data_IF_208574397434
#
_entry.id   IF_208574397434
#
_cell.length_a   1.000
_cell.length_b   1.000
_cell.length_c   1.000
_cell.angle_alpha   90.00
_cell.angle_beta   90.00
_cell.angle_gamma   90.00
#
_symmetry.space_group_name_H-M   'P 1'
#
loop_
_entity.id
_entity.type
_entity.pdbx_description
1 polymer ?
#
# COMPACT_ATOMS: atom_id res chain seq x y z
N UNK A 1 -18.34 25.85 78.49
CA UNK A 1 -19.97 25.75 78.82
C UNK A 1 -20.56 24.90 77.77
N UNK A 2 -21.16 24.19 78.28
CA UNK A 2 -22.79 23.24 78.24
C UNK A 2 -23.00 23.06 77.33
N UNK A 3 -22.83 21.93 76.88
CA UNK A 3 -24.40 20.78 76.76
C UNK A 3 -25.63 21.56 75.82
N UNK A 4 -26.14 20.49 74.88
CA UNK A 4 -27.38 19.23 75.64
C UNK A 4 -27.35 18.42 73.96
N UNK A 5 -27.19 17.09 73.89
CA UNK A 5 -27.95 16.15 73.84
C UNK A 5 -29.58 16.28 73.60
N UNK A 6 -29.94 15.04 72.92
CA UNK A 6 -30.92 14.93 72.63
C UNK A 6 -30.96 13.51 71.90
N UNK A 7 -31.46 12.38 72.21
CA UNK A 7 -31.51 11.02 71.67
C UNK A 7 -33.55 10.93 71.42
N UNK A 8 -33.64 10.30 69.93
CA UNK A 8 -34.65 9.72 69.75
C UNK A 8 -34.66 8.52 69.04
N UNK A 9 -35.18 7.49 69.71
CA UNK A 9 -35.59 6.10 69.25
C UNK A 9 -36.66 5.69 68.58
N UNK A 10 -36.67 5.03 67.87
CA UNK A 10 -37.94 3.81 67.28
C UNK A 10 -37.80 3.99 65.84
N UNK A 11 -37.76 2.95 65.08
CA UNK A 11 -38.52 1.14 65.48
C UNK A 11 -38.33 0.58 63.90
N UNK A 12 -38.01 -0.29 64.09
CA UNK A 12 -37.97 -1.64 62.99
C UNK A 12 -39.28 -1.79 62.54
N UNK A 13 -39.55 -2.02 61.39
CA UNK A 13 -40.55 -2.57 60.49
C UNK A 13 -40.30 -3.41 59.47
N UNK A 14 -40.00 -4.67 59.28
CA UNK A 14 -39.52 -5.57 58.49
C UNK A 14 -40.68 -5.78 57.09
N UNK A 15 -39.85 -5.53 56.25
CA UNK A 15 -40.95 -5.99 54.97
C UNK A 15 -39.77 -6.70 54.01
N UNK A 16 -39.94 -7.92 54.09
CA UNK A 16 -39.47 -8.98 53.24
C UNK A 16 -40.03 -8.88 51.70
N UNK A 17 -39.23 -8.39 50.88
CA UNK A 17 -39.69 -8.09 49.57
C UNK A 17 -38.54 -9.24 48.67
N UNK A 18 -38.80 -10.46 48.40
CA UNK A 18 -38.44 -11.65 47.43
C UNK A 18 -37.88 -10.51 45.91
N UNK A 19 -36.97 -10.16 45.95
CA UNK A 19 -36.49 -9.83 44.31
C UNK A 19 -36.46 -11.24 43.53
N UNK A 20 -37.16 -11.52 42.92
CA UNK A 20 -36.75 -12.79 41.74
C UNK A 20 -36.11 -12.51 40.95
N UNK A 21 -34.68 -12.72 41.06
CA UNK A 21 -33.58 -12.52 40.02
C UNK A 21 -34.00 -13.61 38.54
N UNK A 22 -34.94 -12.53 37.64
CA UNK A 22 -34.97 -13.33 36.12
C UNK A 22 -33.19 -12.95 35.87
N UNK A 23 -32.67 -13.99 35.83
CA UNK A 23 -31.46 -14.35 34.97
C UNK A 23 -32.20 -13.99 33.66
N UNK A 24 -31.95 -13.12 32.82
CA UNK A 24 -31.72 -13.04 31.16
C UNK A 24 -30.24 -13.75 31.30
N UNK A 25 -30.18 -14.57 30.56
CA UNK A 25 -29.05 -15.24 29.88
C UNK A 25 -28.97 -14.68 28.93
N UNK A 26 -27.96 -13.62 28.65
CA UNK A 26 -27.26 -12.94 27.55
C UNK A 26 -26.37 -14.20 27.40
N UNK A 27 -26.49 -14.88 25.96
CA UNK A 27 -25.85 -14.64 24.99
C UNK A 27 -24.91 -14.30 24.63
N UNK A 28 -23.55 -15.19 24.97
CA UNK A 28 -22.63 -13.92 24.72
C UNK A 28 -22.78 -14.74 22.97
N UNK A 29 -23.23 -14.10 22.09
CA UNK A 29 -22.85 -13.99 20.72
C UNK A 29 -21.21 -13.61 20.38
N UNK A 30 -20.80 -14.46 20.49
CA UNK A 30 -19.40 -14.60 20.48
C UNK A 30 -19.22 -14.32 19.17
N UNK A 31 -19.55 -13.02 18.96
CA UNK A 31 -18.95 -12.41 17.63
C UNK A 31 -17.27 -13.27 16.96
N UNK A 32 -17.73 -14.16 16.39
CA UNK A 32 -16.37 -15.02 15.76
C UNK A 32 -15.35 -13.93 14.79
N UNK A 33 -14.25 -13.44 15.84
CA UNK A 33 -13.51 -12.47 15.43
C UNK A 33 -12.95 -12.94 13.72
N UNK A 34 -13.13 -12.15 12.70
CA UNK A 34 -12.83 -12.13 11.37
C UNK A 34 -11.47 -12.65 11.78
N UNK A 35 -11.09 -13.55 10.95
CA UNK A 35 -9.61 -13.79 10.93
C UNK A 35 -9.88 -13.61 9.00
N UNK A 36 -8.26 -13.58 8.80
CA UNK A 36 -7.81 -13.36 7.62
C UNK A 36 -7.01 -14.76 6.89
N UNK A 37 -7.14 -15.37 5.59
CA UNK A 37 -6.14 -16.66 5.22
C UNK A 37 -5.80 -15.98 3.66
N UNK A 38 -4.34 -16.33 4.14
CA UNK A 38 -3.53 -15.74 2.74
C UNK A 38 -2.84 -16.92 2.38
N UNK A 39 -2.93 -16.78 0.93
CA UNK A 39 -2.66 -18.10 -0.30
C UNK A 39 -1.41 -17.00 -1.55
N UNK A 40 -0.33 -18.01 -1.08
CA UNK A 40 0.92 -17.55 -2.45
C UNK A 40 0.10 -18.35 -3.23
N UNK A 41 0.36 -17.83 -4.52
CA UNK A 41 -0.51 -17.83 -6.30
C UNK A 41 0.45 -18.48 -6.79
N UNK A 42 1.67 -17.62 -6.54
CA UNK A 42 2.74 -17.56 -7.82
C UNK A 42 4.23 -17.42 -7.36
N UNK A 43 5.05 -17.93 -7.28
CA UNK A 43 6.53 -17.87 -6.62
C UNK A 43 7.12 -18.08 -7.73
N UNK A 44 8.90 -17.44 -7.94
CA UNK A 44 9.62 -17.56 -8.61
C UNK A 44 10.39 -19.13 -8.49
N UNK A 45 10.22 -19.93 -7.35
CA UNK A 45 10.59 -20.95 -7.09
C UNK A 45 11.42 -21.38 -6.21
N UNK A 46 11.57 -20.98 -4.94
CA UNK A 46 11.33 -21.25 -3.47
C UNK A 46 10.57 -21.38 -2.75
N UNK A 47 9.53 -21.01 -2.73
CA UNK A 47 8.16 -21.29 -2.07
C UNK A 47 6.88 -21.34 -2.68
N UNK A 48 6.72 -22.35 -1.67
CA UNK A 48 5.86 -23.22 -2.73
C UNK A 48 4.48 -22.86 -2.92
N UNK A 49 4.18 -22.39 -4.13
CA UNK A 49 2.80 -22.07 -4.62
C UNK A 49 2.31 -22.76 -6.30
N UNK A 50 0.97 -22.79 -6.41
CA UNK A 50 0.55 -23.56 -7.31
C UNK A 50 1.43 -23.34 -8.64
N UNK A 51 1.75 -22.09 -8.58
CA UNK A 51 2.36 -21.68 -10.05
C UNK A 51 3.49 -20.96 -9.70
N UNK A 52 4.63 -21.51 -10.95
CA UNK A 52 5.75 -20.67 -10.87
C UNK A 52 6.25 -19.64 -12.18
N UNK A 53 6.69 -18.84 -11.76
CA UNK A 53 7.16 -17.81 -12.87
C UNK A 53 8.68 -17.29 -12.44
N UNK A 54 9.54 -17.78 -12.98
CA UNK A 54 11.02 -16.90 -13.29
C UNK A 54 11.26 -15.60 -12.63
N UNK A 55 10.51 -15.05 -13.44
CA UNK A 55 10.41 -13.74 -13.95
C UNK A 55 9.77 -12.67 -12.66
N UNK A 56 9.43 -13.61 -11.71
CA UNK A 56 8.37 -13.09 -10.22
C UNK A 56 9.47 -12.83 -9.08
N UNK A 57 10.77 -12.19 -9.19
CA UNK A 57 11.61 -12.18 -8.39
C UNK A 57 11.52 -10.69 -7.93
N UNK A 58 11.61 -10.22 -6.35
CA UNK A 58 11.47 -9.33 -5.96
C UNK A 58 10.05 -8.04 -5.92
N UNK A 59 8.83 -9.28 -6.26
CA UNK A 59 7.74 -8.58 -6.60
C UNK A 59 7.37 -7.72 -5.62
N UNK A 60 7.12 -6.12 -6.22
CA UNK A 60 6.75 -5.04 -6.23
C UNK A 60 5.38 -4.21 -6.13
N UNK A 61 5.56 -3.31 -6.65
CA UNK A 61 4.18 -2.71 -7.11
C UNK A 61 3.07 -3.94 -7.65
N UNK A 62 1.92 -3.41 -7.26
CA UNK A 62 0.72 -4.07 -8.54
C UNK A 62 -0.36 -3.11 -8.94
N UNK A 63 -0.74 -3.34 -9.76
CA UNK A 63 -2.46 -2.89 -10.13
C UNK A 63 -2.72 -3.08 -11.29
N UNK A 64 -4.06 -3.07 -10.98
CA UNK A 64 -5.10 -3.64 -11.87
C UNK A 64 -5.94 -2.47 -13.01
N UNK A 65 -5.49 -3.66 -13.92
CA UNK A 65 -6.57 -2.99 -15.00
C UNK A 65 -7.53 -3.11 -14.65
N UNK A 66 -9.00 -2.25 -15.08
CA UNK A 66 -10.22 -2.39 -14.19
C UNK A 66 -11.11 -3.32 -15.25
N UNK A 67 -10.02 -3.71 -16.19
CA UNK A 67 -11.11 -4.69 -17.60
C UNK A 67 -9.63 -5.71 -17.71
N UNK A 68 -9.20 -5.99 -16.67
CA UNK A 68 -8.30 -7.28 -16.74
C UNK A 68 -7.42 -7.42 -16.04
N UNK A 69 -6.49 -8.74 -16.02
CA UNK A 69 -5.84 -9.01 -14.96
C UNK A 69 -4.58 -8.17 -14.14
N UNK A 70 -4.05 -8.34 -13.03
CA UNK A 70 -3.39 -7.60 -12.27
C UNK A 70 -1.79 -7.42 -13.02
N UNK A 71 -1.01 -6.40 -12.72
CA UNK A 71 0.22 -6.13 -13.24
C UNK A 71 0.78 -5.72 -11.93
N UNK A 72 1.86 -7.01 -12.12
CA UNK A 72 3.23 -6.53 -10.94
C UNK A 72 4.57 -5.89 -11.36
N UNK A 73 5.04 -5.18 -10.65
CA UNK A 73 6.43 -4.39 -11.58
C UNK A 73 7.38 -5.56 -10.25
N UNK A 74 8.11 -6.32 -11.64
CA UNK A 74 9.51 -7.42 -10.37
C UNK A 74 10.44 -6.44 -10.52
N UNK A 75 10.69 -6.11 -9.50
CA UNK A 75 12.27 -5.09 -9.14
C UNK A 75 13.46 -5.91 -9.64
N UNK A 76 13.92 -7.57 -9.23
CA UNK A 76 15.05 -8.22 -9.39
C UNK A 76 14.95 -8.99 -10.82
N UNK A 77 14.25 -8.19 -12.18
CA UNK A 77 13.99 -9.25 -13.34
C UNK A 77 14.00 -7.75 -14.12
N UNK A 78 13.88 -6.63 -13.66
CA UNK A 78 13.41 -5.20 -14.40
C UNK A 78 12.51 -5.54 -15.53
N UNK A 79 11.46 -6.74 -15.39
CA UNK A 79 10.28 -6.67 -16.21
C UNK A 79 8.83 -6.27 -15.39
N UNK A 80 7.33 -6.33 -15.79
CA UNK A 80 6.04 -6.57 -15.63
C UNK A 80 5.72 -7.68 -15.89
N UNK A 81 5.41 -8.45 -14.89
CA UNK A 81 4.65 -10.09 -15.26
C UNK A 81 3.04 -9.33 -14.76
N UNK A 82 2.49 -10.91 -15.35
CA UNK A 82 0.44 -10.43 -15.45
C UNK A 82 -0.07 -11.79 -15.03
N UNK A 83 -0.79 -11.47 -13.95
CA UNK A 83 -1.68 -12.74 -13.73
C UNK A 83 -3.20 -12.79 -13.37
N UNK A 84 -4.30 -13.69 -13.14
CA UNK A 84 -5.59 -13.69 -13.01
C UNK A 84 -5.39 -13.42 -11.51
N UNK A 85 -6.55 -13.99 -10.57
CA UNK A 85 -6.95 -13.79 -9.63
C UNK A 85 -6.30 -15.30 -9.06
N UNK A 86 -6.35 -16.09 -9.61
CA UNK A 86 -6.14 -17.50 -9.22
C UNK A 86 -4.17 -17.57 -9.27
N UNK A 87 -3.74 -17.14 -10.18
CA UNK A 87 -2.45 -16.52 -10.08
C UNK A 87 -1.45 -17.36 -11.77
N UNK A 88 -2.87 -17.89 -12.37
CA UNK A 88 -2.15 -18.11 -13.61
C UNK A 88 -1.40 -16.96 -14.60
N UNK A 89 -0.20 -17.25 -14.89
CA UNK A 89 0.48 -16.52 -15.76
C UNK A 89 0.25 -16.35 -17.43
N UNK A 90 -0.30 -14.81 -17.33
CA UNK A 90 -0.46 -14.83 -18.77
C UNK A 90 0.97 -14.34 -19.38
N UNK A 91 0.38 -14.80 -21.00
CA UNK A 91 1.58 -15.06 -21.74
C UNK A 91 2.73 -13.68 -22.12
N UNK A 92 1.84 -12.74 -21.95
CA UNK A 92 2.90 -11.29 -21.70
C UNK A 92 3.73 -10.78 -20.59
N UNK A 93 5.27 -10.75 -21.13
CA UNK A 93 5.91 -10.16 -20.13
C UNK A 93 6.50 -9.20 -20.90
N UNK A 94 6.24 -7.75 -20.02
CA UNK A 94 6.70 -6.67 -20.61
C UNK A 94 8.27 -5.56 -20.05
N UNK A 95 9.20 -5.99 -20.61
CA UNK A 95 10.47 -5.63 -20.56
C UNK A 95 10.38 -3.92 -19.81
N UNK A 96 10.91 -3.51 -18.88
CA UNK A 96 11.35 -2.14 -18.37
C UNK A 96 12.40 -1.90 -18.73
N UNK A 97 12.96 -0.57 -19.50
CA UNK A 97 14.13 -0.23 -19.67
C UNK A 97 15.08 0.16 -18.87
N UNK A 98 16.39 -0.02 -18.62
CA UNK A 98 17.49 0.32 -17.60
C UNK A 98 17.32 1.98 -17.84
N UNK A 99 18.13 2.41 -16.79
CA UNK A 99 18.48 4.19 -16.66
C UNK A 99 19.46 4.34 -16.73
N UNK A 100 20.22 5.64 -17.01
CA UNK A 100 20.90 6.24 -17.02
C UNK A 100 22.18 5.70 -16.34
N UNK A 101 21.56 5.55 -14.91
CA UNK A 101 22.56 5.44 -14.00
C UNK A 101 22.55 3.35 -13.17
N UNK A 102 21.55 3.15 -14.10
CA UNK A 102 21.96 1.17 -13.47
C UNK A 102 20.81 0.74 -14.20
N UNK A 103 20.30 -0.67 -13.26
CA UNK A 103 19.27 -1.24 -13.75
C UNK A 103 17.63 -0.42 -13.46
N UNK A 104 16.57 -0.83 -14.41
CA UNK A 104 15.20 -0.04 -14.13
C UNK A 104 15.10 -0.38 -12.79
N UNK A 105 14.80 -1.85 -12.56
CA UNK A 105 14.80 -2.34 -10.64
C UNK A 105 13.19 -1.56 -10.42
N UNK A 106 12.11 -1.79 -11.03
CA UNK A 106 10.84 -1.41 -11.17
C UNK A 106 10.25 -1.26 -9.80
N UNK A 107 9.63 -0.50 -9.39
CA UNK A 107 8.55 -0.48 -7.96
C UNK A 107 7.90 -0.07 -8.04
N UNK A 108 7.15 1.10 -8.01
CA UNK A 108 5.84 1.74 -8.11
C UNK A 108 5.43 1.53 -9.56
N UNK A 109 4.16 0.97 -9.77
CA UNK A 109 3.47 0.76 -11.23
C UNK A 109 1.85 1.54 -10.76
N UNK A 110 1.24 2.00 -11.98
CA UNK A 110 0.15 2.55 -12.05
C UNK A 110 -0.84 2.07 -13.22
N UNK A 111 -2.09 2.08 -13.20
CA UNK A 111 -2.95 1.75 -14.54
C UNK A 111 -3.06 3.45 -14.83
N UNK A 112 -2.92 3.90 -15.93
CA UNK A 112 -3.86 5.19 -16.39
C UNK A 112 -5.09 4.72 -17.38
N UNK A 113 -6.05 4.98 -17.18
CA UNK A 113 -7.09 5.01 -17.67
C UNK A 113 -7.58 5.88 -17.93
N UNK A 114 -6.78 7.04 -18.37
CA UNK A 114 -6.99 8.26 -19.21
C UNK A 114 -6.38 8.28 -20.54
N UNK A 115 -6.67 9.37 -21.54
CA UNK A 115 -6.19 9.49 -22.65
C UNK A 115 -5.07 10.40 -22.56
N UNK A 116 -4.42 10.52 -21.87
CA UNK A 116 -2.80 11.40 -21.24
C UNK A 116 -1.97 10.29 -21.50
N UNK A 117 -0.77 10.98 -21.06
CA UNK A 117 0.45 9.88 -20.85
C UNK A 117 0.82 9.39 -22.27
N UNK A 118 0.65 10.19 -23.50
CA UNK A 118 0.93 10.04 -24.86
C UNK A 118 2.56 9.49 -24.83
N UNK A 119 2.50 8.17 -25.51
CA UNK A 119 4.56 7.58 -25.83
C UNK A 119 4.20 7.35 -27.36
N UNK A 120 5.46 7.97 -27.45
CA UNK A 120 5.79 7.86 -29.07
C UNK A 120 6.98 6.82 -29.29
N UNK A 121 7.08 6.29 -30.20
CA UNK A 121 8.59 5.95 -30.77
C UNK A 121 8.68 5.18 -32.24
N UNK A 122 9.28 5.15 -32.89
CA UNK A 122 9.56 4.48 -33.99
C UNK A 122 8.73 5.27 -35.28
N UNK A 123 7.98 5.71 -34.57
CA UNK A 123 6.69 6.86 -35.69
C UNK A 123 5.39 6.23 -35.35
N UNK A 124 4.99 5.22 -34.67
CA UNK A 124 4.39 5.19 -33.62
C UNK A 124 3.72 5.81 -32.21
N UNK A 125 2.54 6.28 -32.22
CA UNK A 125 1.85 6.50 -30.85
C UNK A 125 1.40 6.50 -30.35
N UNK A 126 0.42 5.86 -28.89
CA UNK A 126 -0.05 5.53 -28.26
C UNK A 126 -0.58 5.81 -26.46
N UNK A 127 -1.45 6.02 -25.93
CA UNK A 127 -1.27 6.21 -24.71
C UNK A 127 -0.81 5.14 -23.54
N UNK A 128 0.43 5.59 -22.75
CA UNK A 128 0.82 4.80 -21.97
C UNK A 128 -0.19 4.21 -21.27
N UNK A 129 -0.62 2.68 -20.85
CA UNK A 129 -1.67 2.29 -20.11
C UNK A 129 -0.94 1.92 -18.65
N UNK A 130 0.38 1.23 -18.84
CA UNK A 130 0.50 0.90 -17.61
C UNK A 130 1.99 2.08 -17.31
N UNK A 131 2.65 2.67 -16.16
CA UNK A 131 3.09 3.22 -15.67
C UNK A 131 3.93 3.19 -14.23
N UNK A 132 5.28 3.09 -14.72
CA UNK A 132 6.47 2.48 -13.79
C UNK A 132 7.17 3.80 -13.51
N UNK A 133 7.83 3.29 -12.38
CA UNK A 133 9.27 3.93 -11.77
C UNK A 133 9.96 2.62 -11.13
N UNK A 134 10.71 3.34 -10.72
CA UNK A 134 12.09 2.43 -10.48
C UNK A 134 13.37 3.30 -10.12
N UNK A 135 14.66 2.14 -9.32
CA UNK A 135 15.03 2.66 -8.45
C UNK A 135 16.47 3.12 -9.10
N UNK A 136 16.43 2.59 -10.83
CA UNK A 136 17.30 2.90 -11.93
C UNK A 136 17.05 4.75 -11.98
N UNK A 137 16.11 5.54 -11.72
CA UNK A 137 15.33 6.85 -11.31
C UNK A 137 14.20 7.43 -12.40
N UNK A 138 14.11 6.10 -13.41
CA UNK A 138 13.39 6.26 -14.35
C UNK A 138 11.70 6.54 -14.26
N UNK A 139 11.11 6.91 -15.23
CA UNK A 139 9.57 6.83 -15.52
C UNK A 139 10.03 6.58 -16.87
N UNK A 140 8.85 5.12 -16.55
CA UNK A 140 8.48 4.70 -17.89
C UNK A 140 7.10 3.77 -18.13
N UNK A 141 6.54 4.09 -19.24
CA UNK A 141 5.12 3.53 -19.77
C UNK A 141 5.18 2.49 -20.90
N UNK A 142 4.44 1.67 -20.51
CA UNK A 142 4.11 0.76 -21.51
C UNK A 142 2.99 0.88 -22.73
N UNK A 143 2.87 0.88 -23.85
CA UNK A 143 2.15 0.96 -24.74
C UNK A 143 1.67 -0.01 -25.90
N UNK A 144 0.51 -0.63 -25.65
CA UNK A 144 0.58 -1.88 -26.50
C UNK A 144 0.96 -1.96 -27.99
N UNK A 145 0.21 -0.17 -28.27
CA UNK A 145 0.09 0.46 -30.23
C UNK A 145 1.60 0.89 -29.94
N UNK A 146 2.36 0.86 -29.73
CA UNK A 146 3.75 1.88 -29.77
C UNK A 146 4.89 0.38 -29.58
N UNK A 147 4.90 -0.74 -28.40
CA UNK A 147 5.86 -1.43 -28.25
C UNK A 147 5.36 -2.53 -27.20
N UNK A 148 4.60 -3.64 -27.70
CA UNK A 148 3.97 -4.55 -27.17
C UNK A 148 4.41 -5.19 -26.29
N UNK A 149 5.66 -5.79 -25.88
CA UNK A 149 6.74 -6.42 -25.11
C UNK A 149 7.52 -5.61 -24.38
N UNK A 150 8.10 -4.21 -24.59
CA UNK A 150 8.88 -3.10 -23.30
C UNK A 150 8.22 -1.81 -23.33
N UNK A 151 8.09 -1.33 -22.33
CA UNK A 151 8.07 -0.16 -21.91
C UNK A 151 8.88 0.91 -22.42
N UNK A 152 8.57 2.46 -22.67
CA UNK A 152 9.58 3.24 -23.08
C UNK A 152 9.85 4.26 -22.08
N UNK A 153 11.20 4.79 -22.01
CA UNK A 153 11.55 5.78 -21.22
C UNK A 153 11.31 6.88 -21.39
N UNK A 154 10.62 7.45 -20.71
CA UNK A 154 9.58 8.62 -20.64
C UNK A 154 10.21 9.75 -19.91
N UNK A 155 11.40 10.06 -18.65
CA UNK A 155 11.79 10.52 -17.80
C UNK A 155 12.89 9.46 -17.46
N UNK A 156 14.31 10.12 -17.04
CA UNK A 156 15.87 9.07 -16.08
C UNK A 156 15.80 10.74 -15.54
N UNK A 157 16.24 10.80 -14.36
CA UNK A 157 16.98 11.23 -13.37
C UNK A 157 18.07 10.43 -12.52
N UNK A 158 18.46 9.23 -13.08
CA UNK A 158 19.43 8.93 -12.73
C UNK A 158 20.69 9.61 -12.20
N UNK A 159 21.06 10.34 -13.01
CA UNK A 159 22.21 11.38 -13.25
C UNK A 159 21.96 11.94 -12.07
N UNK A 160 20.61 12.60 -11.73
CA UNK A 160 19.98 13.23 -10.28
C UNK A 160 20.15 12.39 -9.02
N UNK A 161 20.83 11.42 -9.53
CA UNK A 161 20.62 10.67 -7.87
C UNK A 161 19.22 9.94 -7.54
N UNK A 162 17.80 10.47 -8.59
CA UNK A 162 16.86 9.67 -7.89
C UNK A 162 16.69 8.44 -7.88
N UNK A 163 16.34 7.89 -7.07
CA UNK A 163 15.34 6.32 -6.29
C UNK A 163 14.09 6.07 -5.93
N UNK A 164 13.50 6.18 -7.47
CA UNK A 164 12.26 6.19 -7.00
C UNK A 164 11.49 4.80 -6.40
N UNK A 165 10.63 4.51 -5.56
CA UNK A 165 10.16 4.03 -4.83
C UNK A 165 8.48 3.68 -4.76
N UNK A 166 7.72 4.74 -5.13
CA UNK A 166 6.45 4.24 -4.85
C UNK A 166 5.93 5.52 -6.37
N UNK A 167 4.72 5.26 -6.78
CA UNK A 167 4.13 6.08 -7.84
C UNK A 167 2.61 6.01 -7.72
N UNK A 168 2.21 7.46 -7.75
CA UNK A 168 0.34 7.54 -7.66
C UNK A 168 0.06 8.35 -8.83
N UNK A 169 -0.85 8.00 -9.83
CA UNK A 169 -1.78 9.04 -10.80
C UNK A 169 -2.70 9.63 -9.71
N UNK A 170 -3.06 10.88 -10.29
CA UNK A 170 -4.28 11.86 -9.78
C UNK A 170 -4.47 13.12 -10.78
N UNK A 171 -5.75 13.40 -10.33
CA UNK A 171 -5.93 14.80 -11.05
C UNK A 171 -6.17 16.20 -9.79
N UNK A 172 -5.58 16.53 -10.35
CA UNK A 172 -5.20 18.17 -9.75
C UNK A 172 -5.72 19.60 -10.48
N UNK A 173 -7.29 20.28 -10.40
CA UNK A 173 -7.54 21.18 -11.28
C UNK A 173 -7.55 20.75 -12.65
N UNK A 174 -8.09 19.33 -12.36
CA UNK A 174 -8.83 19.35 -13.93
C UNK A 174 -7.23 18.55 -14.91
N UNK A 175 -6.60 18.55 -14.15
CA UNK A 175 -5.26 17.70 -15.23
C UNK A 175 -4.67 16.63 -14.53
N UNK A 176 -4.14 15.41 -14.76
CA UNK A 176 -4.00 14.47 -14.66
C UNK A 176 -2.56 14.17 -14.10
N UNK A 177 -1.83 13.91 -13.08
CA UNK A 177 -0.42 14.14 -12.83
C UNK A 177 0.10 12.68 -12.13
N UNK A 178 1.22 12.55 -12.46
CA UNK A 178 1.83 11.25 -11.86
C UNK A 178 3.16 11.91 -10.26
N UNK A 179 2.65 11.08 -9.46
CA UNK A 179 3.16 11.63 -8.16
C UNK A 179 4.84 10.60 -7.91
N UNK A 180 5.69 10.75 -8.03
CA UNK A 180 6.79 9.90 -7.58
C UNK A 180 7.36 10.10 -6.09
N UNK A 181 7.83 8.79 -5.64
CA UNK A 181 8.63 9.10 -4.27
C UNK A 181 9.93 8.79 -4.50
N UNK A 182 10.76 9.35 -4.75
CA UNK A 182 11.99 9.96 -4.66
C UNK A 182 12.75 9.92 -3.58
N UNK A 183 12.67 8.49 -2.80
CA UNK A 183 13.06 8.53 -1.85
C UNK A 183 14.39 8.86 -1.35
N UNK A 184 15.60 8.29 -2.46
CA UNK A 184 17.19 9.51 -2.38
C UNK A 184 17.19 10.57 -1.79
N UNK A 185 16.40 11.54 -2.62
CA UNK A 185 16.30 13.20 -2.38
C UNK A 185 15.45 13.52 -1.72
N UNK A 186 14.29 12.58 -0.93
CA UNK A 186 13.51 12.90 0.37
C UNK A 186 12.81 14.15 -0.18
N UNK A 187 11.41 13.57 -1.40
CA UNK A 187 11.22 14.93 -2.49
C UNK A 187 9.87 13.45 -2.70
N UNK A 188 8.71 14.54 -3.32
CA UNK A 188 7.65 13.56 -3.98
C UNK A 188 8.03 14.91 -5.51
N UNK A 189 8.25 13.74 -6.57
CA UNK A 189 8.52 14.59 -8.04
C UNK A 189 7.29 14.30 -8.58
N UNK A 190 6.60 15.16 -9.58
CA UNK A 190 5.65 15.59 -9.51
C UNK A 190 5.84 15.27 -11.48
N UNK A 191 4.87 14.68 -12.65
CA UNK A 191 5.03 15.42 -13.65
C UNK A 191 3.56 15.47 -14.01
N UNK A 192 4.03 16.16 -15.03
CA UNK A 192 2.28 16.51 -16.00
C UNK A 192 2.42 15.31 -17.03
N UNK A 193 1.05 15.58 -17.86
CA UNK A 193 0.36 14.48 -18.87
C UNK A 193 1.13 14.22 -20.02
N UNK A 194 2.16 15.25 -20.02
CA UNK A 194 3.99 14.82 -21.24
C UNK A 194 4.92 14.48 -20.69
N UNK A 195 5.00 13.85 -19.49
CA UNK A 195 5.97 13.73 -18.32
C UNK A 195 7.27 14.25 -18.06
N UNK A 196 6.57 15.40 -18.24
CA UNK A 196 7.55 16.39 -17.70
C UNK A 196 7.55 16.87 -16.43
N UNK A 197 8.77 16.99 -15.70
CA UNK A 197 8.70 17.09 -14.13
C UNK A 197 8.14 18.76 -14.13
N UNK A 198 7.23 18.77 -12.73
CA UNK A 198 6.48 20.07 -12.33
C UNK A 198 7.26 20.75 -11.23
N UNK A 199 8.20 21.56 -11.25
CA UNK A 199 8.27 22.12 -10.18
C UNK A 199 7.09 22.45 -8.91
N UNK A 200 7.00 21.95 -7.75
CA UNK A 200 5.87 22.35 -7.18
C UNK A 200 7.31 22.98 -5.23
N UNK A 201 7.33 23.89 -5.32
CA UNK A 201 8.18 24.64 -4.16
C UNK A 201 7.59 24.32 -2.91
N UNK A 202 8.05 24.01 -2.05
CA UNK A 202 7.51 23.89 -0.49
C UNK A 202 6.13 23.41 -0.17
N UNK A 203 5.60 22.25 -0.87
CA UNK A 203 4.53 21.22 -1.31
C UNK A 203 5.40 19.66 -0.93
N UNK A 204 4.47 18.95 -0.13
CA UNK A 204 4.79 17.33 -0.31
C UNK A 204 5.66 17.35 0.85
N UNK A 205 5.60 18.56 1.58
CA UNK A 205 6.30 19.08 2.87
C UNK A 205 5.64 19.01 4.72
N UNK A 206 6.51 17.75 5.24
CA UNK A 206 5.69 17.48 6.49
C UNK A 206 6.71 18.40 7.49
N UNK A 207 6.89 19.44 7.89
CA UNK A 207 7.97 20.08 8.74
C UNK A 207 8.33 19.73 10.21
N UNK A 208 7.00 18.41 10.60
CA UNK A 208 7.35 17.33 12.19
C UNK A 208 7.91 16.51 11.74
N UNK A 209 8.07 16.06 10.29
CA UNK A 209 9.30 14.74 10.23
C UNK A 209 10.47 14.65 10.60
N UNK A 210 10.71 13.40 11.43
CA UNK A 210 12.13 13.33 11.88
C UNK A 210 12.96 13.28 10.63
N UNK A 211 14.08 13.51 10.99
CA UNK A 211 15.67 13.34 10.12
C UNK A 211 15.43 12.21 9.57
N UNK A 212 15.78 11.84 8.25
CA UNK A 212 16.45 10.36 7.53
C UNK A 212 15.42 9.96 7.19
N UNK A 213 13.64 10.25 7.34
CA UNK A 213 12.59 9.77 6.77
C UNK A 213 12.51 9.97 5.47
N UNK A 214 12.34 9.88 4.69
CA UNK A 214 12.23 9.55 3.10
C UNK A 214 10.59 8.95 2.54
N UNK A 215 9.92 9.77 1.65
CA UNK A 215 8.74 9.30 0.45
C UNK A 215 9.15 8.16 0.07
N UNK A 216 8.56 7.00 1.03
CA UNK A 216 8.49 5.43 0.18
C UNK A 216 7.33 4.96 -0.84
N UNK A 217 6.40 5.01 -0.27
CA UNK A 217 5.36 4.56 -0.81
C UNK A 217 3.94 5.79 -0.78
N UNK A 218 3.33 5.81 -2.14
CA UNK A 218 2.23 6.31 -2.19
C UNK A 218 1.32 5.74 -2.44
N UNK A 219 -0.17 6.27 -2.54
CA UNK A 219 -1.26 6.05 -2.94
C UNK A 219 -2.19 7.31 -3.17
N UNK A 220 -3.01 7.00 -4.42
CA UNK A 220 -4.30 8.05 -4.32
C UNK A 220 -5.07 7.31 -4.11
N UNK A 221 -6.03 7.47 -2.63
CA UNK A 221 -7.12 7.40 -2.42
C UNK A 221 -8.88 8.62 -2.61
N UNK A 222 -9.45 8.54 -3.19
CA UNK A 222 -10.54 9.77 -3.43
C UNK A 222 -9.29 10.65 -4.34
N UNK A 223 -9.50 12.09 -3.58
CA UNK A 223 -8.52 12.65 -3.52
C UNK A 223 -7.57 13.49 -3.28
N UNK A 224 -7.01 12.59 -2.43
CA UNK A 224 -6.11 12.72 -1.46
C UNK A 224 -5.13 11.58 -1.45
N UNK A 225 -3.62 11.82 -1.42
CA UNK A 225 -2.45 11.24 -1.95
C UNK A 225 -2.13 10.70 -0.17
N UNK A 226 -2.05 9.39 0.02
CA UNK A 226 -0.87 8.68 1.26
C UNK A 226 -0.06 8.46 0.37
N UNK A 227 0.86 9.49 1.61
CA UNK A 227 2.62 8.69 1.50
C UNK A 227 2.93 8.40 2.92
N UNK A 228 3.67 7.24 2.49
CA UNK A 228 4.53 6.94 3.76
C UNK A 228 5.87 6.62 3.63
N UNK A 229 6.55 6.85 4.80
CA UNK A 229 7.79 7.49 4.91
C UNK A 229 8.66 6.06 5.74
N UNK A 230 9.92 5.83 4.99
CA UNK A 230 10.95 4.83 5.93
C UNK A 230 11.68 6.08 5.76
N UNK A 231 12.73 4.73 7.03
CA UNK A 231 13.67 5.58 7.35
C UNK A 231 14.76 5.06 6.64
N UNK A 232 15.96 6.27 5.92
CA UNK A 232 16.68 5.89 4.92
C UNK A 232 17.92 5.19 5.63
N UNK A 233 18.50 4.16 4.84
CA UNK A 233 20.25 3.75 5.11
C UNK A 233 21.35 5.27 4.59
N UNK A 234 22.43 4.90 5.40
CA UNK A 234 23.22 5.62 5.24
C UNK A 234 23.64 6.41 3.30
N UNK A 235 23.08 5.45 2.56
CA UNK A 235 23.41 5.64 1.31
C UNK A 235 22.30 6.38 0.88
N UNK A 236 21.10 6.62 1.66
CA UNK A 236 19.98 6.81 1.12
C UNK A 236 19.43 5.93 -0.11
N UNK A 237 19.42 5.15 0.01
CA UNK A 237 18.83 4.08 -1.20
C UNK A 237 18.37 3.11 -0.52
N UNK A 238 18.29 2.43 0.18
CA UNK A 238 17.40 1.73 0.75
C UNK A 238 16.88 2.00 2.43
N UNK A 239 15.54 1.78 3.13
CA UNK A 239 15.05 1.70 4.23
C UNK A 239 16.02 0.82 5.20
N UNK A 240 15.92 1.51 6.09
CA UNK A 240 16.27 0.61 7.74
C UNK A 240 14.78 0.04 8.47
N UNK A 241 14.43 -1.05 8.51
CA UNK A 241 13.94 -1.78 9.35
C UNK A 241 13.80 -1.34 10.96
N UNK A 242 12.62 -1.36 11.59
CA UNK A 242 12.31 -1.37 12.72
C UNK A 242 11.45 -1.23 13.30
N UNK A 243 10.52 -1.74 14.89
CA UNK A 243 9.46 -1.16 14.95
C UNK A 243 9.33 0.78 15.51
N UNK A 244 8.41 1.05 14.90
CA UNK A 244 8.07 2.26 14.90
C UNK A 244 8.47 3.53 13.87
N UNK A 245 9.64 2.38 12.95
CA UNK A 245 10.41 3.11 11.85
C UNK A 245 9.41 3.51 10.63
N UNK A 246 8.16 4.13 11.15
CA UNK A 246 7.47 4.49 9.87
C UNK A 246 6.55 5.85 10.33
N UNK A 247 6.10 6.73 9.27
CA UNK A 247 5.29 7.73 9.65
C UNK A 247 4.48 7.21 7.69
N UNK A 248 3.22 8.17 8.17
CA UNK A 248 2.41 8.08 7.08
C UNK A 248 1.26 9.50 6.99
N UNK A 249 1.48 10.48 5.84
CA UNK A 249 1.02 11.75 5.92
C UNK A 249 0.20 12.20 4.77
N UNK A 250 -0.86 12.63 4.75
CA UNK A 250 -1.59 12.61 3.67
C UNK A 250 -1.90 14.27 3.31
N UNK A 251 -1.65 14.24 2.06
CA UNK A 251 -1.55 15.75 1.06
C UNK A 251 -2.77 15.44 0.40
N UNK A 252 -3.22 16.66 0.07
CA UNK A 252 -4.11 17.21 -1.36
C UNK A 252 -3.15 16.97 -2.17
N UNK A 253 -3.98 16.45 -3.95
CA UNK A 253 -2.90 16.52 -5.30
C UNK A 253 -2.73 18.01 -5.66
N UNK A 254 -2.90 18.84 -4.88
CA UNK A 254 -1.41 20.37 -5.09
C UNK A 254 -0.35 20.30 -4.09
N UNK A 255 -0.11 18.84 -3.38
CA UNK A 255 0.73 18.96 -2.40
C UNK A 255 0.95 19.60 -0.93
N UNK A 256 -0.50 20.14 -0.68
CA UNK A 256 -0.66 20.96 0.60
C UNK A 256 -1.08 19.85 1.67
N UNK A 257 -0.18 19.42 3.21
CA UNK A 257 -0.34 18.65 3.73
C UNK A 257 -1.80 19.03 4.89
N UNK A 258 -2.39 18.08 4.89
CA UNK A 258 -3.77 17.63 5.09
C UNK A 258 -3.79 17.10 6.73
N UNK A 259 -2.95 16.26 7.01
CA UNK A 259 -2.77 15.11 8.57
C UNK A 259 -1.63 14.62 8.34
N UNK A 260 -0.95 14.27 9.53
CA UNK A 260 -0.16 13.40 9.57
C UNK A 260 -1.26 11.92 10.17
N UNK A 261 -0.85 11.35 8.99
CA UNK A 261 -2.09 10.25 8.91
C UNK A 261 -1.82 8.97 10.46
N UNK A 262 -0.60 9.07 10.16
CA UNK A 262 0.31 8.14 11.50
C UNK A 262 1.63 7.94 11.82
N UNK A 263 1.98 7.51 12.98
CA UNK A 263 3.24 7.90 13.27
C UNK A 263 3.91 7.06 13.39
N UNK A 264 4.50 6.32 13.94
CA UNK A 264 5.48 5.02 15.04
C UNK A 264 4.77 4.20 14.72
N UNK A 265 4.30 3.39 16.29
CA UNK A 265 3.74 2.55 16.79
C UNK A 265 4.23 1.22 16.08
N UNK A 266 2.67 0.95 15.00
CA UNK A 266 2.81 -0.22 14.29
C UNK A 266 3.47 -0.33 13.06
N UNK A 267 4.27 0.74 12.93
CA UNK A 267 4.26 1.06 11.42
C UNK A 267 5.89 0.92 11.46
N UNK A 268 6.33 -0.29 10.15
CA UNK A 268 7.70 -0.37 10.33
C UNK A 268 8.13 -0.74 8.56
N UNK A 269 8.98 0.41 8.29
CA UNK A 269 8.95 0.57 6.92
C UNK A 269 7.49 0.38 5.64
N UNK A 270 6.54 1.08 6.16
CA UNK A 270 5.45 1.38 5.86
C UNK A 270 5.21 1.31 4.10
N UNK A 271 5.01 0.22 2.72
CA UNK A 271 4.90 0.94 1.75
C UNK A 271 3.72 0.38 0.96
N UNK A 272 3.01 0.00 1.23
CA UNK A 272 1.52 -1.29 0.56
C UNK A 272 0.75 0.07 1.59
N UNK A 273 -0.22 0.55 0.36
CA UNK A 273 -1.41 1.22 1.24
C UNK A 273 -2.69 1.36 -0.10
N UNK A 274 -3.67 0.45 0.95
CA UNK A 274 -4.97 0.39 0.11
C UNK A 274 -6.42 0.47 0.81
N UNK A 275 -7.32 0.82 0.69
CA UNK A 275 -8.64 1.37 1.45
C UNK A 275 -9.51 -0.14 1.31
N UNK A 276 -9.81 -0.52 2.16
CA UNK A 276 -10.71 -1.71 2.09
C UNK A 276 -11.61 -1.46 1.64
N UNK A 277 -13.05 -2.27 1.17
CA UNK A 277 -14.21 -2.63 0.45
C UNK A 277 -15.20 -2.28 1.99
N UNK A 278 -16.26 -2.10 1.82
CA UNK A 278 -16.86 -2.01 2.80
C UNK A 278 -17.70 -3.54 3.24
N UNK A 279 -16.92 -4.48 2.65
CA UNK A 279 -17.68 -6.21 2.90
C UNK A 279 -15.91 -6.70 3.48
N UNK A 280 -15.33 -5.84 3.74
CA UNK A 280 -13.45 -6.60 4.14
C UNK A 280 -13.51 -6.96 5.96
N UNK A 281 -14.99 -7.92 5.94
CA UNK A 281 -14.67 -7.85 7.95
C UNK A 281 -14.60 -7.31 8.89
N UNK A 282 -14.27 -6.98 9.92
CA UNK A 282 -13.86 -5.67 11.20
C UNK A 282 -13.11 -4.66 10.26
N UNK A 283 -12.69 -4.70 9.08
CA UNK A 283 -11.72 -3.59 9.07
C UNK A 283 -12.56 -3.13 7.64
N UNK A 284 -13.80 -2.81 7.57
CA UNK A 284 -13.89 -2.74 6.44
C UNK A 284 -14.15 -0.89 6.49
N UNK A 285 -13.38 -0.35 5.15
CA UNK A 285 -13.49 0.79 4.81
C UNK A 285 -12.48 1.56 5.16
N UNK A 286 -11.26 0.97 6.62
CA UNK A 286 -10.20 1.35 6.65
C UNK A 286 -9.26 1.36 5.60
N UNK A 287 -8.31 2.13 6.53
CA UNK A 287 -6.72 2.42 5.32
C UNK A 287 -6.12 1.34 6.19
N UNK A 288 -5.82 0.33 4.94
CA UNK A 288 -4.74 -0.55 5.11
C UNK A 288 -2.88 -0.58 4.89
N UNK A 289 -2.15 -0.30 5.74
CA UNK A 289 -1.21 -0.40 5.32
C UNK A 289 -0.50 -1.69 5.58
N UNK A 290 0.23 -1.85 4.57
CA UNK A 290 1.71 -3.30 5.04
C UNK A 290 2.74 -2.67 5.04
N UNK A 291 3.23 -2.96 5.73
CA UNK A 291 4.79 -3.00 6.60
C UNK A 291 5.64 -3.92 5.70
N UNK A 292 7.15 -3.48 5.08
CA UNK A 292 7.88 -4.29 4.30
C UNK A 292 9.21 -4.76 5.54
N UNK A 293 9.01 -4.22 6.86
CA UNK A 293 10.19 -4.55 7.60
C UNK A 293 9.52 -5.67 8.67
N UNK A 294 8.03 -5.77 8.53
CA UNK A 294 7.55 -7.04 9.50
C UNK A 294 6.83 -7.64 8.64
N UNK A 295 6.67 -7.74 7.47
CA UNK A 295 5.31 -7.86 6.95
C UNK A 295 3.81 -7.90 7.14
N UNK A 296 3.88 -7.19 8.63
CA UNK A 296 2.39 -6.96 8.45
C UNK A 296 1.06 -5.92 8.21
N UNK A 297 0.40 -6.46 7.80
CA UNK A 297 -1.11 -5.22 7.28
C UNK A 297 -2.18 -4.89 8.50
N UNK A 298 -1.60 -3.36 8.88
CA UNK A 298 -2.20 -2.64 10.06
C UNK A 298 -3.20 -2.36 9.45
N UNK A 299 -4.61 -1.96 9.89
CA UNK A 299 -5.89 -0.98 9.57
C UNK A 299 -5.90 0.36 10.72
N UNK A 300 -6.22 1.00 10.06
CA UNK A 300 -6.27 2.66 10.60
C UNK A 300 -7.69 3.27 10.05
N UNK A 301 -8.24 3.71 11.35
CA UNK A 301 -9.71 4.68 11.10
C UNK A 301 -9.47 5.62 9.59
N UNK A 302 -9.80 5.79 8.33
CA UNK A 302 -10.07 6.43 7.70
C UNK A 302 -9.77 8.39 7.67
N UNK A 303 -10.70 8.55 9.18
CA UNK A 303 -10.53 10.06 9.35
C UNK A 303 -9.70 10.47 10.07
N UNK A 304 -9.44 9.65 11.31
CA UNK A 304 -8.44 10.22 12.36
C UNK A 304 -7.28 9.48 12.17
N UNK A 305 -7.01 8.62 11.64
CA UNK A 305 -5.44 7.75 11.35
C UNK A 305 -5.42 7.18 12.19
N UNK A 306 -6.19 6.68 13.62
CA UNK A 306 -5.93 6.05 14.54
C UNK A 306 -5.88 4.42 14.23
N UNK A 307 -4.77 3.90 14.87
CA UNK A 307 -4.60 2.01 14.69
C UNK A 307 -5.59 1.02 15.23
N UNK A 308 -6.76 0.48 14.17
CA UNK A 308 -7.53 0.16 14.57
C UNK A 308 -7.33 -2.08 14.97
N UNK A 309 -6.72 -2.15 14.04
CA UNK A 309 -5.87 -3.64 14.48
C UNK A 309 -4.98 -3.75 13.36
N UNK A 310 -4.16 -5.30 13.61
CA UNK A 310 -3.80 -5.72 12.74
C UNK A 310 -4.39 -7.10 11.67
N UNK A 311 -4.26 -7.34 10.51
CA UNK A 311 -4.80 -8.57 10.07
C UNK A 311 -4.53 -9.63 10.96
N UNK A 312 -5.44 -10.83 11.10
CA UNK A 312 -5.64 -11.87 11.75
C UNK A 312 -5.47 -12.97 11.18
N UNK A 313 -4.80 -13.91 11.01
CA UNK A 313 -5.00 -15.68 11.05
C UNK A 313 -6.25 -15.94 11.92
N UNK A 314 -6.29 -17.21 11.45
CA UNK A 314 -7.79 -17.95 12.43
C UNK A 314 -6.99 -18.50 13.77
N UNK A 315 -5.88 -18.66 14.00
CA UNK A 315 -4.90 -18.70 14.89
C UNK A 315 -4.94 -17.54 16.21
N UNK A 316 -5.34 -16.39 15.49
CA UNK A 316 -5.37 -15.07 16.74
C UNK A 316 -4.13 -14.43 15.69
N UNK A 317 -3.05 -15.27 15.35
CA UNK A 317 -1.57 -14.63 15.01
C UNK A 317 -1.57 -13.21 14.18
N UNK A 318 -0.61 -12.85 14.05
CA UNK A 318 -0.60 -11.49 13.24
C UNK A 318 -0.10 -12.07 11.56
N UNK A 319 -0.99 -12.11 10.80
CA UNK A 319 -0.68 -12.05 9.55
C UNK A 319 0.93 -11.31 9.17
N UNK A 320 2.09 -12.19 8.85
CA UNK A 320 2.98 -11.48 8.14
C UNK A 320 3.80 -12.25 6.92
N UNK A 321 3.95 -11.50 6.01
CA UNK A 321 4.57 -12.08 4.52
C UNK A 321 6.25 -11.22 4.68
N UNK A 322 6.93 -12.19 4.92
CA UNK A 322 8.50 -11.34 4.60
C UNK A 322 8.71 -10.47 3.47
N UNK A 323 9.41 -9.23 3.33
CA UNK A 323 9.38 -8.49 2.28
C UNK A 323 8.04 -7.98 1.39
N UNK A 324 6.84 -7.42 2.05
CA UNK A 324 5.81 -7.19 2.32
C UNK A 324 6.23 -5.70 1.37
N UNK A 325 5.42 -5.63 -0.20
CA UNK A 325 5.92 -4.84 -1.02
C UNK A 325 4.55 -4.07 -0.95
N UNK A 326 3.65 -4.99 -2.35
CA UNK A 326 2.50 -3.69 -2.84
C UNK A 326 0.97 -4.68 -2.63
N UNK A 327 0.03 -3.82 -2.11
CA UNK A 327 -1.08 -4.20 -1.16
C UNK A 327 -2.21 -3.48 -2.46
N UNK A 328 -3.18 -4.23 -2.80
CA UNK A 328 -4.23 -3.91 -3.40
C UNK A 328 -5.95 -4.64 -3.87
N UNK A 329 -6.92 -4.11 -3.86
CA UNK A 329 -8.16 -5.01 -3.92
C UNK A 329 -8.49 -5.10 -5.12
N UNK A 330 -8.77 -6.39 -5.52
CA UNK A 330 -9.22 -7.02 -6.89
C UNK A 330 -9.92 -6.17 -7.33
N UNK A 331 -10.72 -6.38 -8.93
CA UNK A 331 -11.43 -5.30 -9.27
C UNK A 331 -12.13 -6.05 -9.74
N UNK A 332 -12.80 -7.27 -10.00
CA UNK A 332 -14.25 -8.04 -10.01
C UNK A 332 -14.39 -8.91 -11.17
N UNK A 333 -12.99 -8.91 -11.65
CA UNK A 333 -12.86 -9.73 -12.73
C UNK A 333 -11.65 -10.77 -12.99
N UNK A 334 -11.67 -11.44 -14.05
CA UNK A 334 -10.01 -12.81 -14.01
C UNK A 334 -10.08 -13.10 -12.73
N UNK A 335 -11.11 -13.68 -11.71
CA UNK A 335 -11.15 -14.39 -10.56
C UNK A 335 -10.78 -13.31 -9.89
N UNK A 336 -10.27 -12.07 -10.19
CA UNK A 336 -10.34 -10.98 -8.79
C UNK A 336 -11.01 -10.63 -8.12
N UNK A 337 -11.35 -10.78 -7.12
CA UNK A 337 -12.79 -10.29 -6.10
C UNK A 337 -12.56 -9.35 -5.45
N UNK A 338 -13.59 -8.20 -5.51
CA UNK A 338 -13.53 -6.45 -4.65
C UNK A 338 -13.26 -6.62 -3.72
N UNK A 339 -13.29 -7.66 -2.76
CA UNK A 339 -12.75 -8.08 -1.22
C UNK A 339 -11.99 -9.07 -0.91
N UNK A 340 -11.01 -9.04 -2.31
CA UNK A 340 -9.98 -10.03 -1.98
C UNK A 340 -8.84 -9.08 -1.61
N UNK A 341 -7.94 -9.25 -1.08
CA UNK A 341 -6.55 -8.17 -0.58
C UNK A 341 -5.19 -9.37 -1.40
N UNK A 342 -4.86 -8.27 -2.93
CA UNK A 342 -3.81 -9.33 -3.61
C UNK A 342 -2.58 -7.98 -2.48
N UNK A 343 -1.53 -9.32 -2.80
CA UNK A 343 -0.13 -8.61 -2.26
C UNK A 343 1.02 -9.26 -3.26
N UNK A 344 1.80 -8.39 -3.12
CA UNK A 344 3.04 -8.48 -3.94
C UNK A 344 4.83 -8.61 -2.93
N UNK A 345 5.48 -9.64 -2.81
CA UNK A 345 6.32 -9.49 -1.69
C UNK A 345 7.73 -10.27 -2.50
N UNK A 346 9.14 -9.63 -1.76
CA UNK A 346 10.09 -10.41 -2.03
C UNK A 346 10.88 -10.61 -0.44
N UNK A 347 10.42 -11.98 -0.22
CA UNK A 347 10.98 -12.88 0.68
C UNK A 347 12.72 -13.23 0.38
N UNK A 348 13.02 -13.98 1.59
CA UNK A 348 14.54 -13.93 1.76
C UNK A 348 15.31 -13.09 1.28
N UNK A 349 15.05 -11.95 1.77
CA UNK A 349 16.05 -10.64 1.45
C UNK A 349 15.97 -9.94 -0.05
N UNK A 350 15.08 -9.99 -0.11
CA UNK A 350 14.42 -9.51 -1.58
C UNK A 350 15.24 -10.84 -3.27
N UNK A 351 15.49 -11.72 -2.68
CA UNK A 351 16.04 -12.36 -3.44
C UNK A 351 15.07 -13.20 -4.50
N UNK A 352 14.11 -13.83 -3.76
CA UNK A 352 12.90 -14.41 -3.95
C UNK A 352 11.47 -13.39 -4.52
N UNK A 353 10.29 -13.87 -4.97
CA UNK A 353 9.38 -13.38 -5.17
C UNK A 353 8.10 -14.38 -5.06
N UNK A 354 7.56 -13.43 -4.72
CA UNK A 354 5.58 -13.85 -4.27
C UNK A 354 4.85 -12.88 -4.46
N UNK A 355 3.54 -13.62 -5.26
CA UNK A 355 2.58 -12.93 -5.54
C UNK A 355 1.61 -14.22 -5.01
N UNK A 356 0.44 -13.20 -4.22
CA UNK A 356 -0.58 -14.01 -3.31
C UNK A 356 -1.75 -13.04 -3.09
N UNK A 357 -2.78 -13.62 -2.18
CA UNK A 357 -3.89 -13.27 -1.98
C UNK A 357 -4.34 -13.15 -0.79
N UNK A 358 -5.58 -12.06 -0.19
CA UNK A 358 -5.72 -12.54 1.42
C UNK A 358 -7.30 -12.18 1.04
N UNK A 359 -8.31 -13.13 2.03
CA UNK A 359 -9.21 -13.20 1.76
C UNK A 359 -10.15 -13.35 3.52
N UNK A 360 -11.15 -12.78 3.52
CA UNK A 360 -11.75 -12.70 4.82
C UNK A 360 -12.42 -14.06 4.95
N UNK A 361 -12.47 -14.90 6.33
CA UNK A 361 -13.06 -15.98 6.51
C UNK A 361 -14.25 -15.85 7.40
#
# INVERSE_FOLDING_TARGET
MKESVFKALSVVVGGAALASLVACGGGSDSLHAVSFMATTLVSDGPVPAPHTDANLKNAWGIAFNPKGPVWVADNGTSVATIYDGNGVPQSLVVSIPDGSSGPANPTGIVFNGTTDFMVSQGGKSGVGVFIFVGEGGTVTAWSPAVSPTAAITMFDDGSGGAVYKGLALASNGGANFLYAADFHNNKIDVFDTTFKKVAMPGKFQDPALPAGFAPFGIQAIGAKLFVAYAKQNAAAHDNLDGPGLGYVDVFDTAGNMLQRFASAGPLNAPWGIAQAPGNFGQFSNDILIGNFGDGTINAFDPMSGQFVGALKKKDGTAFAQQGLWGIAFGNGIDSQPMNTLFFAAGPNGEVDGVYGRIDVQ
#
